data_IF_952598604017
#
_entry.id   IF_952598604017
#
_cell.length_a   1.000
_cell.length_b   1.000
_cell.length_c   1.000
_cell.angle_alpha   90.00
_cell.angle_beta   90.00
_cell.angle_gamma   90.00
#
_symmetry.space_group_name_H-M   'P 1'
#
loop_
_entity.id
_entity.type
_entity.pdbx_description
1 polymer ?
#
# COMPACT_ATOMS: atom_id res chain seq x y z
N UNK A 1 9.75 -12.14 13.69
CA UNK A 1 8.97 -11.41 14.70
C UNK A 1 7.49 -11.49 14.18
N UNK A 2 6.15 -12.41 14.00
CA UNK A 2 5.17 -12.06 13.51
C UNK A 2 4.20 -11.07 13.30
N UNK A 3 3.96 -10.93 12.45
CA UNK A 3 2.94 -9.72 12.13
C UNK A 3 1.74 -10.21 11.47
N UNK A 4 0.70 -9.10 10.85
CA UNK A 4 -0.36 -9.11 10.38
C UNK A 4 0.27 -8.76 8.95
N UNK A 5 -0.27 -9.74 7.89
CA UNK A 5 0.30 -9.16 6.50
C UNK A 5 -1.53 -9.41 5.81
N UNK A 6 -1.56 -8.50 4.80
CA UNK A 6 -2.75 -7.83 4.04
C UNK A 6 -2.25 -8.11 2.55
N UNK A 7 -2.53 -9.48 1.68
CA UNK A 7 -1.92 -9.09 -0.12
C UNK A 7 -3.08 -8.81 -0.68
N UNK A 8 -2.88 -7.85 -1.92
CA UNK A 8 -3.90 -7.77 -2.81
C UNK A 8 -3.14 -8.02 -4.03
N UNK A 9 -4.17 -8.01 -4.88
CA UNK A 9 -3.99 -8.07 -6.45
C UNK A 9 -5.15 -7.36 -7.06
N UNK A 10 -4.46 -6.87 -8.14
CA UNK A 10 -5.88 -5.77 -9.16
C UNK A 10 -6.16 -6.59 -9.91
N UNK A 11 -7.32 -7.18 -10.56
CA UNK A 11 -7.86 -8.12 -11.16
C UNK A 11 -7.48 -7.50 -12.83
N UNK A 12 -7.52 -7.92 -13.52
CA UNK A 12 -7.54 -7.62 -14.75
C UNK A 12 -6.30 -6.50 -15.56
N UNK A 13 -5.12 -6.47 -14.35
CA UNK A 13 -4.24 -5.42 -14.18
C UNK A 13 -3.62 -5.46 -16.21
N UNK A 14 -3.03 -7.05 -16.42
CA UNK A 14 -2.67 -6.86 -17.81
C UNK A 14 -3.57 -6.68 -18.79
N UNK A 15 -4.54 -6.95 -18.55
CA UNK A 15 -5.46 -6.59 -20.20
C UNK A 15 -5.76 -4.60 -19.81
N UNK A 16 -5.57 -4.25 -18.88
CA UNK A 16 -5.84 -3.01 -18.46
C UNK A 16 -4.54 -2.27 -19.49
N UNK A 17 -3.22 -3.09 -19.09
CA UNK A 17 -1.92 -1.99 -19.57
C UNK A 17 -2.30 -2.46 -21.10
N UNK A 18 -2.37 -3.57 -21.88
CA UNK A 18 -2.36 -3.85 -22.96
C UNK A 18 -3.64 -2.92 -23.84
N UNK A 19 -4.30 -2.81 -23.29
CA UNK A 19 -5.83 -2.13 -23.96
C UNK A 19 -5.92 -0.89 -23.96
N UNK A 20 -4.92 -0.09 -23.28
CA UNK A 20 -5.20 1.29 -23.16
C UNK A 20 -3.72 2.33 -23.51
N UNK A 21 -3.56 3.26 -23.82
CA UNK A 21 -2.39 3.94 -23.93
C UNK A 21 -2.04 4.59 -22.76
N UNK A 22 -0.63 5.01 -22.35
CA UNK A 22 -0.03 5.50 -21.62
C UNK A 22 -0.37 6.49 -21.03
N UNK A 23 -0.90 7.75 -21.34
CA UNK A 23 -1.61 8.61 -20.78
C UNK A 23 -2.66 8.41 -20.12
N UNK A 24 -3.77 7.71 -20.37
CA UNK A 24 -4.54 6.78 -19.72
C UNK A 24 -4.32 5.83 -18.57
N UNK A 25 -3.16 5.22 -18.56
CA UNK A 25 -2.41 4.26 -17.58
C UNK A 25 -1.74 5.11 -16.90
N UNK A 26 -1.34 6.04 -16.88
CA UNK A 26 -0.78 7.14 -16.05
C UNK A 26 -1.66 7.70 -15.04
N UNK A 27 -2.84 8.13 -15.45
CA UNK A 27 -4.15 8.44 -15.19
C UNK A 27 -4.94 7.87 -13.69
N UNK A 28 -5.14 6.39 -14.59
CA UNK A 28 -5.61 5.59 -13.47
C UNK A 28 -4.61 5.02 -12.46
N UNK A 29 -3.68 4.74 -12.79
CA UNK A 29 -2.44 4.27 -11.83
C UNK A 29 -1.98 5.59 -10.82
N UNK A 30 -2.16 6.85 -10.91
CA UNK A 30 -2.06 7.90 -10.19
C UNK A 30 -3.19 7.73 -9.00
N UNK A 31 -4.69 7.69 -9.64
CA UNK A 31 -5.92 7.37 -9.01
C UNK A 31 -5.67 6.41 -8.06
N UNK A 32 -5.01 5.21 -8.69
CA UNK A 32 -5.02 4.11 -7.68
C UNK A 32 -3.88 4.36 -6.49
N UNK A 33 -2.69 5.09 -6.16
CA UNK A 33 -1.70 5.79 -5.37
C UNK A 33 -2.86 6.42 -4.74
N UNK A 34 -3.27 7.38 -4.86
CA UNK A 34 -3.93 8.77 -4.54
C UNK A 34 -5.07 7.73 -3.11
N UNK A 35 -5.83 6.82 -3.81
CA UNK A 35 -6.68 5.97 -2.52
C UNK A 35 -5.83 4.70 -1.98
N UNK A 36 -4.33 4.57 -2.26
CA UNK A 36 -3.50 3.59 -1.27
C UNK A 36 -3.19 4.65 -0.17
N UNK A 37 -2.69 5.76 -0.42
CA UNK A 37 -2.51 6.73 0.59
C UNK A 37 -3.78 7.17 1.25
N UNK A 38 -5.05 7.42 1.08
CA UNK A 38 -6.24 7.52 1.65
C UNK A 38 -6.23 6.61 2.77
N UNK A 39 -6.17 5.31 2.11
CA UNK A 39 -6.51 3.78 2.83
C UNK A 39 -5.78 3.67 4.27
N UNK A 40 -4.27 4.19 3.58
CA UNK A 40 -3.24 3.93 4.96
C UNK A 40 -3.60 5.42 6.01
N UNK A 41 -3.98 6.71 5.33
CA UNK A 41 -4.34 7.86 6.17
C UNK A 41 -5.39 7.69 6.69
N UNK A 42 -6.28 6.44 6.57
CA UNK A 42 -7.89 5.92 7.45
C UNK A 42 -8.21 7.26 7.17
N UNK A 43 -8.82 7.95 6.13
CA UNK A 43 -9.55 8.83 5.92
C UNK A 43 -8.74 10.85 6.76
N UNK A 44 -8.02 10.40 7.70
CA UNK A 44 -7.35 11.67 8.11
C UNK A 44 -6.76 12.38 6.52
N UNK A 45 -7.22 13.58 6.77
CA UNK A 45 -6.56 14.85 5.65
C UNK A 45 -5.65 16.09 6.12
N UNK A 46 -4.69 16.79 5.54
CA UNK A 46 -3.85 17.57 5.36
C UNK A 46 -3.65 18.45 4.44
N UNK A 47 -3.62 19.93 5.00
CA UNK A 47 -3.63 21.31 4.22
C UNK A 47 -2.10 20.64 3.29
N UNK A 48 -1.97 21.36 2.13
CA UNK A 48 -0.63 21.37 1.45
C UNK A 48 -1.04 22.88 0.78
N UNK A 49 0.08 23.06 0.40
CA UNK A 49 0.28 24.35 -0.71
C UNK A 49 -0.50 24.38 -1.85
N UNK A 50 -0.89 22.92 -2.46
CA UNK A 50 -2.39 23.04 -3.78
C UNK A 50 -3.18 22.32 -3.30
N UNK A 51 -3.65 22.18 -2.32
CA UNK A 51 -4.62 21.81 -1.71
C UNK A 51 -4.79 20.95 -0.25
N UNK A 52 -5.17 19.23 -0.59
CA UNK A 52 -5.43 18.37 0.18
C UNK A 52 -4.81 17.29 0.31
N UNK A 53 -3.73 16.85 0.75
CA UNK A 53 -3.58 15.25 1.19
C UNK A 53 -4.21 14.18 1.98
N UNK A 54 -3.49 12.84 2.00
CA UNK A 54 -3.70 12.24 2.93
C UNK A 54 -2.99 12.51 3.66
N UNK A 55 -3.45 12.53 5.19
CA UNK A 55 -2.03 12.71 6.49
C UNK A 55 -1.54 10.87 6.43
N UNK A 56 -0.72 10.64 6.66
CA UNK A 56 0.26 9.30 6.58
C UNK A 56 0.61 9.56 8.53
N UNK A 57 1.28 10.83 8.76
CA UNK A 57 2.00 10.54 9.74
C UNK A 57 1.59 10.10 11.31
N UNK A 58 0.26 9.53 11.44
CA UNK A 58 0.22 8.46 12.61
C UNK A 58 -0.12 7.30 12.08
N UNK A 59 0.54 6.83 10.56
CA UNK A 59 -0.04 5.07 10.02
C UNK A 59 0.98 4.46 10.81
N UNK A 60 0.88 3.30 11.44
CA UNK A 60 1.52 2.28 11.84
C UNK A 60 1.75 0.95 10.67
N UNK A 61 1.06 1.32 9.53
CA UNK A 61 0.88 0.03 8.41
C UNK A 61 2.05 0.56 8.02
N UNK A 62 2.80 -0.72 7.84
CA UNK A 62 3.64 -0.23 6.63
C UNK A 62 2.87 -0.92 4.71
N UNK A 63 3.73 -0.24 4.23
CA UNK A 63 2.94 -0.96 2.67
C UNK A 63 3.66 -0.76 1.66
N UNK A 64 4.16 -2.03 0.74
CA UNK A 64 4.90 -2.07 -0.33
C UNK A 64 3.75 -2.13 -1.96
N UNK A 65 3.86 -1.64 -2.98
CA UNK A 65 3.24 -1.43 -4.01
C UNK A 65 4.41 -1.59 -5.20
N UNK A 66 3.90 -2.61 -6.06
CA UNK A 66 4.73 -3.09 -7.41
C UNK A 66 3.96 -3.60 -8.58
N UNK A 67 3.59 -3.29 -9.70
CA UNK A 67 2.81 -3.34 -10.67
C UNK A 67 1.99 -3.49 -10.43
N UNK A 68 0.59 -5.04 -9.99
CA UNK A 68 -0.68 -5.17 -9.44
C UNK A 68 -0.94 -5.82 -8.22
N UNK A 69 0.58 -5.64 -7.32
CA UNK A 69 0.57 -5.99 -6.20
C UNK A 69 0.72 -4.84 -5.05
N UNK A 70 0.13 -5.06 -4.11
CA UNK A 70 -0.33 -4.33 -2.68
C UNK A 70 -0.29 -5.23 -1.67
N UNK A 71 0.95 -4.94 -0.64
CA UNK A 71 1.25 -5.26 0.42
C UNK A 71 1.19 -4.62 1.69
N UNK A 72 0.46 -5.17 2.65
CA UNK A 72 0.60 -3.59 3.82
C UNK A 72 0.65 -5.03 5.19
N UNK A 73 1.37 -4.47 6.19
CA UNK A 73 1.70 -5.60 7.22
C UNK A 73 1.73 -4.42 8.36
N UNK A 74 1.82 -5.06 9.68
CA UNK A 74 1.39 -4.31 11.06
C UNK A 74 3.45 -4.53 11.44
N UNK A 75 3.56 -4.01 12.36
CA UNK A 75 4.72 -4.62 13.13
C UNK A 75 4.90 -5.32 14.51
N UNK A 76 3.92 -4.65 14.77
CA UNK A 76 3.76 -6.51 15.88
C UNK A 76 2.68 -7.08 15.54
N UNK A 77 2.09 -8.10 16.56
CA UNK A 77 1.05 -8.82 16.47
C UNK A 77 0.15 -8.74 17.47
N UNK A 78 0.18 -7.34 18.26
CA UNK A 78 -1.16 -6.76 19.09
C UNK A 78 -2.72 -6.86 17.90
N UNK A 79 -3.08 -6.71 18.99
CA UNK A 79 -4.77 -6.30 18.10
C UNK A 79 -5.44 -5.52 18.06
N UNK A 80 -4.46 -4.30 18.32
CA UNK A 80 -4.53 -2.97 17.69
C UNK A 80 -4.10 -2.80 16.42
N UNK A 81 -3.40 -3.15 16.21
CA UNK A 81 -2.21 -3.41 14.83
C UNK A 81 -3.50 -4.43 13.90
N UNK A 82 -3.82 -5.18 14.28
CA UNK A 82 -4.49 -6.06 13.80
C UNK A 82 -5.85 -5.32 13.17
N UNK A 83 -6.27 -4.86 13.86
CA UNK A 83 -7.85 -3.83 13.92
C UNK A 83 -7.19 -2.44 13.06
N UNK A 84 -6.37 -2.13 12.49
CA UNK A 84 -5.54 -0.76 12.09
C UNK A 84 -5.31 -1.93 10.64
N UNK A 85 -4.95 -3.08 10.36
CA UNK A 85 -4.76 -3.30 9.22
C UNK A 85 -5.73 -3.72 8.22
N UNK A 86 -7.28 -4.53 9.35
CA UNK A 86 -8.19 -4.55 8.61
C UNK A 86 -9.00 -3.03 8.08
N UNK A 87 -9.20 -2.06 9.23
CA UNK A 87 -9.48 -0.58 8.36
C UNK A 87 -8.94 -0.36 7.26
N UNK A 88 -7.30 -0.11 7.16
CA UNK A 88 -6.75 0.15 6.14
C UNK A 88 -7.24 -1.14 4.65
N UNK A 89 -7.46 -2.26 4.84
CA UNK A 89 -7.51 -3.29 4.01
C UNK A 89 -9.26 -3.05 3.72
N UNK A 90 -10.14 -2.53 4.72
CA UNK A 90 -11.28 -2.16 4.16
C UNK A 90 -11.43 -1.60 3.06
N UNK A 91 -10.89 -0.25 3.63
CA UNK A 91 -11.07 1.34 2.87
C UNK A 91 -9.91 0.54 1.84
N UNK A 92 -9.26 0.48 1.37
CA UNK A 92 -8.29 0.13 0.11
C UNK A 92 -9.41 -0.92 -0.70
N UNK A 93 -9.87 -1.88 0.08
CA UNK A 93 -10.89 -2.55 -0.91
C UNK A 93 -11.71 -2.10 -1.56
N UNK A 94 -12.07 -0.92 -0.60
CA UNK A 94 -13.83 -0.53 -0.95
C UNK A 94 -13.19 0.35 -2.01
N UNK A 95 -12.37 1.37 -1.91
CA UNK A 95 -11.99 2.42 -2.95
C UNK A 95 -11.45 1.65 -4.52
N UNK A 96 -10.92 0.43 -4.50
CA UNK A 96 -10.45 0.15 -5.71
C UNK A 96 -11.58 -0.93 -6.27
N UNK A 97 -12.94 -1.33 -5.35
CA UNK A 97 -14.18 -1.40 -6.58
C UNK A 97 -14.87 -0.48 -6.60
N UNK A 98 -14.85 0.70 -5.92
CA UNK A 98 -15.54 2.01 -6.83
C UNK A 98 -14.76 2.50 -7.85
N UNK A 99 -13.76 2.39 -7.38
CA UNK A 99 -13.06 2.90 -8.98
C UNK A 99 -13.20 2.09 -10.36
N UNK A 100 -13.48 1.00 -10.02
CA UNK A 100 -14.16 0.00 -11.40
C UNK A 100 -12.36 -1.01 -11.35
N UNK A 101 -11.60 -0.51 -10.28
CA UNK A 101 -10.27 -1.25 -10.73
C UNK A 101 -10.07 -2.50 -9.46
N UNK A 102 -11.22 -3.31 -9.35
CA UNK A 102 -11.16 -4.25 -8.11
C UNK A 102 -9.97 -4.96 -8.08
N UNK A 103 -9.82 -5.35 -6.37
CA UNK A 103 -8.40 -6.14 -6.15
C UNK A 103 -9.30 -7.32 -5.59
N UNK A 104 -8.29 -8.55 -5.44
CA UNK A 104 -8.50 -9.46 -4.41
C UNK A 104 -7.18 -9.95 -3.64
N UNK A 105 -7.80 -10.44 -2.24
CA UNK A 105 -6.90 -10.42 -1.67
C UNK A 105 -6.88 -11.51 0.02
N UNK A 106 -5.96 -11.30 0.34
CA UNK A 106 -5.91 -12.32 1.95
C UNK A 106 -5.52 -11.11 2.92
N UNK A 107 -5.85 -11.76 4.61
CA UNK A 107 -4.75 -11.34 5.60
C UNK A 107 -4.61 -12.43 6.00
N UNK A 108 -2.97 -12.55 6.29
CA UNK A 108 -2.46 -13.79 7.01
C UNK A 108 -1.51 -13.40 7.99
N UNK A 109 -1.49 -14.13 8.82
CA UNK A 109 -0.58 -13.89 10.79
C UNK A 109 0.55 -15.06 9.88
N UNK A 110 2.23 -14.59 10.51
CA UNK A 110 2.74 -14.99 9.90
C UNK A 110 4.50 -14.11 10.65
N UNK A 111 5.51 -14.72 9.74
CA UNK A 111 6.71 -14.05 9.72
C UNK A 111 6.93 -13.62 8.33
N UNK A 112 7.32 -12.16 8.73
CA UNK A 112 7.66 -11.57 7.59
C UNK A 112 8.96 -11.14 7.75
N UNK A 113 9.63 -10.99 6.59
CA UNK A 113 11.50 -11.03 6.69
C UNK A 113 11.53 -10.35 5.05
N UNK A 114 12.25 -9.12 5.35
CA UNK A 114 12.27 -8.20 4.26
C UNK A 114 13.69 -7.09 4.82
N UNK A 115 14.95 -7.12 3.45
CA UNK A 115 15.72 -5.85 4.08
C UNK A 115 15.50 -4.64 2.88
N UNK A 116 16.18 -3.78 3.96
CA UNK A 116 15.89 -2.34 3.48
C UNK A 116 17.66 -1.57 2.78
N UNK A 117 18.25 -1.72 1.42
CA UNK A 117 19.09 -1.58 0.80
C UNK A 117 19.52 0.31 1.62
N UNK A 118 20.38 0.68 2.16
CA UNK A 118 20.97 1.64 2.64
C UNK A 118 22.22 1.81 1.57
N UNK A 119 22.53 2.97 0.48
CA UNK A 119 23.94 3.34 0.20
C UNK A 119 24.57 4.27 0.74
N UNK A 120 25.92 3.99 1.31
CA UNK A 120 26.58 4.86 2.02
C UNK A 120 27.37 5.69 0.56
N UNK A 121 27.62 6.95 1.68
CA UNK A 121 28.34 7.76 0.08
C UNK A 121 29.88 6.85 0.07
N UNK A 122 30.54 5.88 0.97
CA UNK A 122 31.59 4.97 0.78
C UNK A 122 31.87 4.19 0.01
N UNK A 123 30.10 3.99 -0.38
CA UNK A 123 30.39 2.69 -1.85
C UNK A 123 30.27 0.89 -1.32
N UNK A 124 29.96 1.25 -0.18
CA UNK A 124 29.50 0.11 0.76
C UNK A 124 27.89 0.14 1.15
N UNK A 125 27.35 -1.12 0.63
CA UNK A 125 25.40 -0.93 0.93
C UNK A 125 25.55 -1.63 2.58
N UNK A 126 24.33 -0.95 2.77
CA UNK A 126 24.44 -1.06 4.76
C UNK A 126 22.78 -1.93 4.73
N UNK A 127 22.21 -3.12 5.28
CA UNK A 127 21.32 -4.16 5.20
C UNK A 127 20.58 -3.44 6.63
N UNK A 128 19.44 -3.25 6.46
CA UNK A 128 18.68 -3.74 7.53
C UNK A 128 17.85 -4.49 7.80
N UNK A 129 17.65 -5.70 8.61
CA UNK A 129 16.78 -6.73 8.75
C UNK A 129 15.80 -6.47 9.92
N UNK A 130 14.49 -6.48 9.12
CA UNK A 130 13.56 -6.68 10.09
C UNK A 130 12.79 -8.15 10.01
#
# INVERSE_FOLDING_TARGET
MNCFIAYFDYLGFKEFIENNDLDYQKKIIGNNFRDLESALGQGKIKDVHHGVIADLSNSKINCINFSDTVVFWTNDDSNESLKELLDVSYKFNWQAVDFFFPARGSVVYGELFYVDFKQSNEGGGQYNLN
#
